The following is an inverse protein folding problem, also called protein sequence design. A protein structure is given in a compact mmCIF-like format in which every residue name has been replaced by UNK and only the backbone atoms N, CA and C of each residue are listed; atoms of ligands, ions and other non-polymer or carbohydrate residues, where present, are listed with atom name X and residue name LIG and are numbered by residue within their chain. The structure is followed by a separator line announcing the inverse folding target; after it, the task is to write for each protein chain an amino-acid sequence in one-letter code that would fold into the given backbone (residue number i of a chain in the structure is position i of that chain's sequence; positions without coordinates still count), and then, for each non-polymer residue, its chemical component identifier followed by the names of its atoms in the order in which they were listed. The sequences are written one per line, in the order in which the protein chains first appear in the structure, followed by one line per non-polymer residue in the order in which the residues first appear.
data_IF_780739145192
#
_entry.id   IF_780739145192
#
_cell.length_a   1.000
_cell.length_b   1.000
_cell.length_c   1.000
_cell.angle_alpha   90.00
_cell.angle_beta   90.00
_cell.angle_gamma   90.00
#
_symmetry.space_group_name_H-M   'P 1'
#
loop_
_entity.id
_entity.type
_entity.pdbx_description
1 polymer ?
#
# COMPACT_ATOMS: atom_id res chain seq x y z
N UNK A 1 18.29 5.10 -13.31
CA UNK A 1 18.07 4.05 -12.16
C UNK A 1 16.26 4.45 -12.72
N UNK A 2 15.34 3.33 -12.81
CA UNK A 2 14.44 3.08 -12.39
C UNK A 2 14.04 2.54 -11.37
N UNK A 3 13.08 3.42 -10.68
CA UNK A 3 12.94 3.04 -9.21
C UNK A 3 11.90 1.85 -9.27
N UNK A 4 12.07 1.01 -8.22
CA UNK A 4 11.13 -0.51 -8.01
C UNK A 4 9.65 0.30 -8.42
N UNK A 5 8.61 -0.35 -8.76
CA UNK A 5 7.68 0.15 -8.46
C UNK A 5 6.77 0.20 -7.11
N UNK A 6 7.22 -1.12 -5.60
CA UNK A 6 7.30 -1.18 -4.33
C UNK A 6 7.86 0.31 -3.85
N UNK A 7 9.28 0.97 -4.34
CA UNK A 7 9.71 2.19 -3.67
C UNK A 7 8.70 2.94 -3.99
N UNK A 8 8.23 3.53 -5.33
CA UNK A 8 7.43 4.86 -5.88
C UNK A 8 6.28 4.60 -4.79
N UNK A 9 5.43 3.69 -4.60
CA UNK A 9 4.32 3.64 -4.13
C UNK A 9 4.68 3.95 -2.47
N UNK A 10 5.73 3.44 -1.84
CA UNK A 10 6.40 3.33 -0.11
C UNK A 10 6.11 5.23 0.20
N UNK A 11 7.36 5.53 -1.03
CA UNK A 11 7.57 7.23 -1.36
C UNK A 11 6.31 7.75 -0.67
N UNK A 12 5.43 7.42 -1.94
CA UNK A 12 4.31 8.47 -2.18
C UNK A 12 3.65 8.57 -0.75
N UNK A 13 3.49 6.97 -0.45
CA UNK A 13 2.77 7.18 0.73
C UNK A 13 3.12 7.69 1.91
N UNK A 14 4.31 7.42 2.32
CA UNK A 14 5.09 7.74 3.51
C UNK A 14 5.05 9.46 3.00
N UNK A 15 5.06 9.77 2.51
CA UNK A 15 5.11 11.71 2.06
C UNK A 15 3.95 12.00 1.91
N UNK A 16 2.54 11.40 2.01
CA UNK A 16 1.17 11.97 2.35
C UNK A 16 0.37 10.98 2.70
N UNK A 17 0.41 9.79 3.66
CA UNK A 17 -0.49 9.19 4.34
C UNK A 17 0.08 9.53 5.91
N UNK A 18 -1.16 10.23 6.65
CA UNK A 18 -1.22 10.82 8.01
C UNK A 18 -0.68 9.04 8.63
N UNK A 19 0.14 9.30 9.48
CA UNK A 19 0.46 8.36 10.57
C UNK A 19 -0.47 8.65 11.99
N UNK A 20 -1.23 7.65 12.38
CA UNK A 20 -2.25 7.67 13.55
C UNK A 20 -1.32 7.71 15.06
N UNK A 21 -0.49 6.93 14.87
CA UNK A 21 0.10 7.21 16.08
C UNK A 21 1.66 7.99 16.00
N UNK A 22 1.27 9.25 16.43
CA UNK A 22 2.33 10.54 16.30
C UNK A 22 3.10 10.44 17.38
N UNK A 23 3.31 9.10 18.61
CA UNK A 23 3.81 9.10 19.65
C UNK A 23 5.26 8.29 18.61
N UNK A 24 5.52 7.20 17.74
CA UNK A 24 6.35 6.24 17.07
C UNK A 24 7.58 7.36 16.48
N UNK A 25 8.80 6.79 16.46
CA UNK A 25 10.16 7.70 16.15
C UNK A 25 10.05 6.97 14.63
N UNK A 26 9.73 5.46 14.41
CA UNK A 26 10.08 4.95 13.27
C UNK A 26 9.18 4.98 11.91
N UNK A 27 9.34 4.51 11.10
CA UNK A 27 8.14 4.64 9.68
C UNK A 27 7.38 3.64 10.04
N UNK A 28 6.27 3.69 9.62
CA UNK A 28 5.30 2.58 9.45
C UNK A 28 4.63 2.01 8.32
N UNK A 29 5.57 2.38 7.17
CA UNK A 29 5.13 1.65 5.85
C UNK A 29 6.46 0.99 5.12
N UNK A 30 6.39 -0.12 5.08
CA UNK A 30 7.34 -1.03 4.87
C UNK A 30 7.02 -1.73 3.97
N UNK A 31 8.15 -2.68 2.75
CA UNK A 31 8.30 -3.28 1.94
C UNK A 31 8.06 -4.42 1.81
N UNK A 32 7.60 -4.92 3.74
CA UNK A 32 7.89 -6.82 4.16
C UNK A 32 6.14 -6.89 4.75
N UNK A 33 6.16 -7.98 4.54
CA UNK A 33 4.49 -8.44 5.80
C UNK A 33 5.31 -8.29 7.14
N UNK A 34 5.23 -8.18 7.79
CA UNK A 34 5.64 -7.96 9.41
C UNK A 34 6.41 -9.37 9.95
N UNK A 35 7.00 -9.25 10.71
CA UNK A 35 7.34 -10.73 11.73
C UNK A 35 6.14 -10.28 12.81
N UNK A 36 5.87 -11.64 13.09
CA UNK A 36 4.76 -12.68 13.98
C UNK A 36 4.47 -12.00 15.29
N UNK A 37 5.64 -11.02 15.88
CA UNK A 37 5.91 -10.40 17.39
C UNK A 37 6.59 -9.03 17.44
N UNK A 38 5.54 -8.53 16.88
CA UNK A 38 5.78 -6.81 16.82
C UNK A 38 4.70 -6.40 17.79
N UNK A 39 5.64 -5.00 18.50
CA UNK A 39 5.51 -4.98 19.51
C UNK A 39 4.17 -3.32 19.11
N UNK A 40 3.77 -3.18 20.20
CA UNK A 40 2.18 -2.50 20.26
C UNK A 40 2.65 -0.80 19.23
N UNK A 41 3.91 -0.22 19.57
CA UNK A 41 4.44 0.77 19.03
C UNK A 41 5.08 0.56 17.11
N UNK A 42 4.92 -0.71 17.36
CA UNK A 42 5.01 -0.58 15.99
C UNK A 42 3.47 -0.78 15.15
N UNK A 43 2.46 -0.69 15.42
CA UNK A 43 1.44 -0.36 14.94
C UNK A 43 0.75 0.98 15.13
N UNK A 44 -0.32 1.15 14.19
CA UNK A 44 -0.79 1.00 12.79
C UNK A 44 0.15 0.76 11.84
N UNK A 45 0.66 -0.26 10.79
CA UNK A 45 1.54 -0.71 9.94
C UNK A 45 1.10 -0.71 8.73
N UNK A 46 1.44 -0.09 7.93
CA UNK A 46 1.26 -0.32 6.54
C UNK A 46 2.45 -1.32 5.71
N UNK A 47 1.88 -2.48 5.15
CA UNK A 47 3.12 -3.00 4.12
C UNK A 47 2.80 -2.87 2.69
N UNK A 48 3.60 -2.84 1.89
CA UNK A 48 3.80 -2.84 0.49
C UNK A 48 4.24 -3.72 -0.26
N UNK A 49 3.78 -4.59 -0.54
CA UNK A 49 4.20 -6.21 -1.34
C UNK A 49 3.85 -6.02 -3.09
N UNK A 50 5.05 -6.44 -3.91
CA UNK A 50 4.07 -6.55 -5.32
C UNK A 50 4.03 -8.41 -5.32
N UNK A 51 2.95 -8.36 -6.64
CA UNK A 51 3.21 -9.78 -6.65
C UNK A 51 3.41 -9.91 -8.41
N UNK A 52 4.13 -10.60 -8.84
CA UNK A 52 4.63 -10.93 -10.29
C UNK A 52 3.50 -11.23 -10.71
N UNK A 53 2.70 -10.85 -12.20
CA UNK A 53 1.91 -11.35 -13.10
C UNK A 53 3.34 -11.53 -14.12
N UNK A 54 2.94 -12.55 -14.99
CA UNK A 54 4.06 -12.62 -16.39
C UNK A 54 3.57 -11.38 -17.13
N UNK A 55 4.21 -10.51 -17.45
CA UNK A 55 4.00 -9.31 -18.42
C UNK A 55 3.05 -10.12 -19.76
N UNK A 56 1.82 -9.63 -19.64
CA UNK A 56 1.05 -9.51 -21.06
C UNK A 56 1.54 -9.18 -21.81
N UNK A 57 2.24 -9.33 -23.33
CA UNK A 57 2.55 -8.86 -23.80
C UNK A 57 1.20 -8.09 -24.81
N UNK A 58 0.78 -6.93 -24.93
CA UNK A 58 -0.31 -6.16 -25.72
C UNK A 58 0.30 -5.76 -26.76
N UNK A 59 -0.06 -6.53 -27.54
CA UNK A 59 0.00 -6.42 -29.49
C UNK A 59 1.18 -6.61 -30.13
N UNK A 60 1.48 -7.77 -31.35
CA UNK A 60 2.26 -7.72 -31.96
C UNK A 60 2.56 -6.62 -33.27
N UNK A 61 3.47 -5.54 -32.82
CA UNK A 61 4.01 -4.39 -34.31
C UNK A 61 4.36 -3.28 -33.12
N UNK A 62 4.04 -2.75 -31.62
CA UNK A 62 4.11 -1.87 -31.20
C UNK A 62 5.53 -1.70 -30.63
N UNK A 63 6.38 -0.73 -31.01
CA UNK A 63 7.87 -0.39 -29.72
C UNK A 63 7.84 0.00 -28.80
N UNK A 64 6.14 0.41 -28.04
CA UNK A 64 6.06 0.50 -26.62
C UNK A 64 5.29 -0.36 -26.51
N UNK A 65 5.96 -1.75 -25.27
CA UNK A 65 5.32 -2.99 -24.83
C UNK A 65 5.09 -2.06 -23.30
N UNK A 66 3.90 -2.09 -22.81
CA UNK A 66 3.67 -1.81 -21.56
C UNK A 66 3.32 -3.39 -20.42
N UNK A 67 3.94 -3.33 -19.71
CA UNK A 67 4.10 -4.58 -18.45
C UNK A 67 2.94 -3.98 -17.32
N UNK A 68 1.90 -4.79 -16.82
CA UNK A 68 1.15 -4.41 -15.89
C UNK A 68 2.05 -4.90 -14.43
N UNK A 69 1.65 -4.12 -13.34
CA UNK A 69 2.63 -4.32 -12.45
C UNK A 69 1.36 -4.59 -11.30
N UNK A 70 1.16 -5.70 -10.22
CA UNK A 70 0.06 -5.50 -9.42
C UNK A 70 0.90 -5.27 -8.21
N UNK A 71 0.56 -4.04 -7.37
CA UNK A 71 0.66 -4.79 -5.84
C UNK A 71 -0.43 -4.43 -4.24
N UNK A 72 0.33 -5.16 -3.62
CA UNK A 72 -1.08 -5.25 -2.66
C UNK A 72 -0.32 -4.50 -1.35
N UNK A 73 -1.11 -4.03 -1.00
CA UNK A 73 -0.97 -2.71 -0.12
C UNK A 73 -1.81 -3.18 1.05
N UNK A 74 -1.07 -3.74 2.40
CA UNK A 74 -1.77 -4.85 3.92
C UNK A 74 -1.77 -3.30 4.80
N UNK A 75 -2.95 -2.65 5.61
CA UNK A 75 -3.02 -2.32 6.38
C UNK A 75 -3.51 -3.30 7.91
N UNK A 76 -2.77 -3.03 8.68
CA UNK A 76 -2.20 -3.74 10.01
C UNK A 76 -2.68 -3.02 11.19
N UNK A 77 -3.48 -3.46 12.18
CA UNK A 77 -4.07 -3.14 13.09
C UNK A 77 -3.76 -3.70 14.50
N UNK A 78 -3.54 -3.59 15.60
CA UNK A 78 -3.87 -4.49 16.76
C UNK A 78 -5.21 -3.74 17.47
N UNK A 79 -6.01 -4.18 17.75
CA UNK A 79 -7.07 -4.37 18.51
C UNK A 79 -6.94 -3.79 20.11
N UNK A 80 -7.76 -2.99 20.95
CA UNK A 80 -6.99 -2.78 21.84
C UNK A 80 -6.50 -1.37 22.20
N UNK A 81 -5.80 -1.07 21.00
CA UNK A 81 -5.25 0.48 20.71
C UNK A 81 -5.93 1.46 20.05
N UNK A 82 -6.00 2.65 21.05
CA UNK A 82 -6.76 3.85 20.41
C UNK A 82 -5.74 4.99 20.17
N UNK A 83 -6.30 5.52 18.90
CA UNK A 83 -5.29 6.57 18.21
C UNK A 83 -6.76 7.81 18.22
N UNK A 84 -5.90 8.98 18.07
CA UNK A 84 -6.74 10.14 17.56
C UNK A 84 -6.42 10.83 16.29
N UNK A 85 -7.36 11.76 15.66
CA UNK A 85 -7.23 12.32 14.99
C UNK A 85 -8.40 13.83 15.11
N UNK A 86 -8.19 14.86 14.89
CA UNK A 86 -8.96 16.00 14.82
C UNK A 86 -10.45 15.77 15.48
N UNK A 87 -10.08 15.28 16.91
CA UNK A 87 -10.98 14.77 17.66
C UNK A 87 -12.04 13.87 17.95
N UNK A 88 -11.57 12.91 16.72
CA UNK A 88 -12.33 11.61 16.74
C UNK A 88 -11.10 10.72 16.91
N UNK A 89 -12.00 9.62 17.67
CA UNK A 89 -10.75 8.58 17.91
C UNK A 89 -11.13 7.03 17.20
N UNK A 90 -10.15 6.61 16.56
CA UNK A 90 -9.82 5.62 16.04
C UNK A 90 -9.60 4.28 16.73
N UNK A 91 -9.73 2.93 16.65
CA UNK A 91 -9.96 1.95 17.10
C UNK A 91 -10.33 0.39 16.12
N UNK A 92 -9.30 -0.49 15.71
CA UNK A 92 -9.54 -1.70 14.98
C UNK A 92 -10.07 -1.68 14.05
N UNK A 93 -11.21 -2.08 14.02
CA UNK A 93 -11.63 -1.70 12.71
C UNK A 93 -11.79 -0.64 11.94
N UNK A 94 -12.28 0.18 12.68
CA UNK A 94 -12.68 1.74 12.63
C UNK A 94 -10.99 2.33 11.64
N UNK A 95 -10.21 2.30 12.39
CA UNK A 95 -9.30 2.74 12.28
C UNK A 95 -8.47 2.23 10.51
N UNK A 96 -8.42 0.56 11.21
CA UNK A 96 -7.95 -0.17 9.58
C UNK A 96 -8.75 0.13 8.18
N UNK A 97 -10.06 0.80 8.83
CA UNK A 97 -10.43 1.35 7.31
C UNK A 97 -10.62 2.84 6.99
N UNK A 98 -10.40 3.25 7.93
CA UNK A 98 -9.66 4.83 7.67
C UNK A 98 -8.66 4.94 6.99
N UNK A 99 -7.37 4.30 6.95
CA UNK A 99 -6.35 3.93 6.86
C UNK A 99 -6.10 3.75 5.55
N UNK A 100 -7.31 2.58 5.38
CA UNK A 100 -7.41 1.85 4.02
C UNK A 100 -7.61 2.97 2.87
N UNK A 101 -8.89 3.72 3.41
CA UNK A 101 -9.37 4.77 2.21
C UNK A 101 -8.29 5.66 2.26
N UNK A 102 -7.90 6.20 2.85
CA UNK A 102 -6.81 7.41 2.99
C UNK A 102 -5.75 6.78 2.05
N UNK A 103 -5.13 6.00 1.87
CA UNK A 103 -4.16 5.05 0.89
C UNK A 103 -4.94 5.08 -0.33
N UNK A 104 -6.02 4.45 -0.79
CA UNK A 104 -7.13 4.65 -1.60
C UNK A 104 -6.63 6.79 -2.60
N UNK A 105 -7.23 6.98 -1.23
CA UNK A 105 -7.89 8.84 -1.56
C UNK A 105 -6.17 8.73 -1.96
N UNK A 106 -4.85 8.87 -1.59
CA UNK A 106 -3.98 9.36 -2.09
C UNK A 106 -3.30 8.71 -3.41
N UNK A 107 -3.32 7.20 -3.53
CA UNK A 107 -3.11 6.88 -4.65
C UNK A 107 -3.67 7.21 -5.94
N UNK A 108 -4.77 7.70 -5.89
CA UNK A 108 -5.88 7.97 -6.90
C UNK A 108 -5.57 9.43 -7.39
N UNK A 109 -5.38 10.06 -6.22
CA UNK A 109 -5.41 12.00 -6.42
C UNK A 109 -3.91 11.92 -7.00
N UNK A 110 -2.78 11.42 -6.69
CA UNK A 110 -1.43 11.63 -6.91
C UNK A 110 -0.90 10.50 -7.76
N UNK A 111 -1.93 10.12 -8.88
CA UNK A 111 -1.37 9.09 -9.97
C UNK A 111 -0.68 9.89 -10.85
N UNK A 112 -0.64 11.14 -11.18
CA UNK A 112 0.34 12.35 -11.97
C UNK A 112 1.46 12.24 -11.95
N UNK A 113 1.97 12.22 -10.39
CA UNK A 113 3.25 12.21 -9.41
C UNK A 113 3.66 10.56 -9.67
N UNK A 114 3.27 9.87 -9.67
CA UNK A 114 3.59 8.14 -9.98
C UNK A 114 3.76 8.43 -11.37
N UNK A 115 2.91 8.79 -12.50
CA UNK A 115 2.54 8.32 -13.94
C UNK A 115 4.42 9.43 -13.99
N UNK A 116 4.69 10.55 -13.54
CA UNK A 116 6.06 10.92 -13.53
C UNK A 116 6.92 10.17 -13.05
N UNK A 117 6.92 9.33 -12.67
CA UNK A 117 7.90 7.87 -12.04
C UNK A 117 8.25 6.71 -12.47
N UNK A 118 6.71 6.54 -13.90
CA UNK A 118 6.85 5.75 -14.61
C UNK A 118 5.75 4.31 -14.25
N UNK A 119 5.18 5.55 -12.92
CA UNK A 119 3.48 4.22 -12.92
C UNK A 119 2.77 4.86 -13.33
N UNK A 120 1.89 4.53 -14.61
CA UNK A 120 0.75 4.88 -15.08
C UNK A 120 -0.54 4.25 -14.91
N UNK A 121 -1.77 4.78 -15.37
CA UNK A 121 -2.94 3.76 -15.24
C UNK A 121 -3.72 3.18 -14.14
N UNK A 122 -3.47 3.96 -12.97
CA UNK A 122 -4.15 3.31 -11.66
C UNK A 122 -5.02 2.95 -11.60
N UNK A 123 -5.16 1.36 -11.35
CA UNK A 123 -6.01 0.70 -11.22
C UNK A 123 -6.89 0.16 -9.98
N UNK A 124 -7.58 0.41 -9.25
CA UNK A 124 -7.96 -0.81 -7.99
C UNK A 124 -8.72 -1.39 -8.13
N UNK A 125 -7.90 -2.88 -8.29
CA UNK A 125 -8.18 -4.00 -8.38
C UNK A 125 -9.41 -4.68 -7.49
N UNK A 126 -9.13 -4.11 -5.95
CA UNK A 126 -9.88 -5.05 -5.05
C UNK A 126 -9.76 -4.91 -3.40
N UNK A 127 -10.29 -4.70 -2.71
CA UNK A 127 -10.07 -4.41 -0.92
C UNK A 127 -11.07 -5.22 -0.06
N UNK A 128 -9.82 -6.39 0.28
CA UNK A 128 -10.89 -6.78 1.32
C UNK A 128 -9.85 -7.14 2.61
N UNK A 129 -10.92 -7.57 3.86
CA UNK A 129 -10.47 -7.65 4.98
C UNK A 129 -9.55 -9.30 5.26
N UNK A 130 -8.58 -9.14 6.21
CA UNK A 130 -7.66 -10.51 6.07
C UNK A 130 -7.68 -11.00 7.50
N UNK A 131 -8.69 -12.12 7.93
CA UNK A 131 -8.69 -12.52 9.26
C UNK A 131 -8.54 -13.93 9.96
N UNK A 132 -8.09 -14.70 8.89
CA UNK A 132 -7.52 -16.13 9.07
C UNK A 132 -6.38 -16.25 9.20
N UNK A 133 -5.78 -15.40 9.27
CA UNK A 133 -4.20 -15.31 8.88
C UNK A 133 -3.41 -14.29 9.58
N UNK A 134 -4.15 -14.21 10.97
CA UNK A 134 -3.45 -12.94 11.18
C UNK A 134 -3.65 -13.49 13.11
N UNK A 135 -2.76 -13.05 13.64
CA UNK A 135 -2.65 -13.21 15.14
C UNK A 135 -3.67 -13.10 15.84
N UNK A 136 -4.19 -13.49 17.09
CA UNK A 136 -5.53 -12.79 18.00
C UNK A 136 -5.59 -11.44 18.20
N UNK A 137 -6.07 -10.84 17.74
CA UNK A 137 -6.43 -9.32 18.15
C UNK A 137 -5.60 -8.63 16.79
N UNK A 138 -5.08 -9.06 16.15
CA UNK A 138 -4.51 -8.25 15.32
C UNK A 138 -5.15 -8.14 13.55
N UNK A 139 -6.15 -7.31 12.88
CA UNK A 139 -6.59 -7.39 12.46
C UNK A 139 -5.88 -6.88 10.76
N UNK A 140 -6.21 -7.09 9.77
CA UNK A 140 -5.61 -7.02 8.41
C UNK A 140 -6.49 -6.66 7.22
N UNK A 141 -6.13 -5.55 6.46
CA UNK A 141 -7.10 -5.39 5.26
C UNK A 141 -5.84 -5.33 4.26
N UNK A 142 -6.00 -5.93 2.74
CA UNK A 142 -5.60 -5.96 1.89
C UNK A 142 -6.09 -4.71 0.57
N UNK A 143 -5.10 -4.25 0.16
CA UNK A 143 -5.74 -3.39 -1.29
C UNK A 143 -4.94 -3.66 -2.45
N UNK A 144 -5.69 -4.28 -3.19
CA UNK A 144 -4.80 -4.42 -4.62
C UNK A 144 -5.19 -3.51 -5.71
N UNK A 145 -4.07 -3.03 -6.23
CA UNK A 145 -3.78 -1.89 -7.41
C UNK A 145 -3.05 -2.27 -8.56
N UNK A 146 -3.28 -2.25 -9.81
CA UNK A 146 -2.73 -2.33 -10.74
C UNK A 146 -2.20 -1.09 -11.11
N UNK A 147 -0.90 -0.96 -11.54
CA UNK A 147 -0.26 0.10 -12.54
C UNK A 147 0.48 -0.28 -14.09
N UNK A 148 0.57 0.34 -15.13
CA UNK A 148 1.16 -0.05 -16.41
C UNK A 148 2.49 0.44 -16.11
N UNK A 149 3.37 0.07 -16.72
CA UNK A 149 5.12 0.40 -16.88
C UNK A 149 5.63 0.31 -17.86
N UNK A 150 6.42 0.89 -18.76
CA UNK A 150 6.74 0.77 -19.91
C UNK A 150 8.08 -0.35 -19.65
N UNK A 151 7.71 -1.46 -20.49
CA UNK A 151 9.21 -2.40 -20.90
C UNK A 151 10.45 -1.59 -21.31
N UNK A 152 11.58 -2.01 -20.60
CA UNK A 152 12.48 -1.38 -21.02
C UNK A 152 13.48 -2.71 -21.65
N UNK A 153 14.10 -2.60 -23.07
CA UNK A 153 14.49 -3.73 -23.23
C UNK A 153 15.66 -3.13 -22.87
N UNK A 154 16.65 -4.05 -22.28
CA UNK A 154 18.00 -3.70 -22.21
C UNK A 154 18.74 -4.76 -23.53
#
# INVERSE_FOLDING_TARGET
MEKEPIIIVQELLRSNLYDYNTSRTSSWIYPDFPKVNLGNESYPRVSVTDYDEPAKKMSVGTTNEMQSVNIDINVWIKSGLIYERDDEQFEGAKLRDAIAREIVDVLRTMQDVMAVSGLHNYERIGMKSINSEVPEGILRKQITVRFQRPVIRA
#
